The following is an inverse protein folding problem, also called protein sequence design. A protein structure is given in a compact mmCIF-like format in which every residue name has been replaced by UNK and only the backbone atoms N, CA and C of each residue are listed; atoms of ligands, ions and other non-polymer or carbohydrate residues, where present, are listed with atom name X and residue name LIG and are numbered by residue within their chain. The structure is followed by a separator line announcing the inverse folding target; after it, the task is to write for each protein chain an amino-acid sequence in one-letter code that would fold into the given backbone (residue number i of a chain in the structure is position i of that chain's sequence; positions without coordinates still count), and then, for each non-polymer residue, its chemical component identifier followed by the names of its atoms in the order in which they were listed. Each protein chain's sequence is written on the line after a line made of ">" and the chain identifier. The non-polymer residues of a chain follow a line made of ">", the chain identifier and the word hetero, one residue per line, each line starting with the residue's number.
data_IF_632887884623
#
_entry.id   IF_632887884623
#
_cell.length_a   1.000
_cell.length_b   1.000
_cell.length_c   1.000
_cell.angle_alpha   90.00
_cell.angle_beta   90.00
_cell.angle_gamma   90.00
#
_symmetry.space_group_name_H-M   'P 1'
#
loop_
_entity.id
_entity.type
_entity.pdbx_description
1 polymer ?
#
# COMPACT_ATOMS: atom_id res chain seq x y z
N UNK A 1 -1.39 -15.48 -9.23
CA UNK A 1 -1.02 -14.56 -10.22
C UNK A 1 -1.90 -14.54 -11.35
N UNK A 2 -2.94 -15.49 -11.43
CA UNK A 2 -3.89 -15.16 -13.12
C UNK A 2 -5.27 -14.23 -12.33
N UNK A 3 -5.52 -14.00 -11.14
CA UNK A 3 -6.31 -13.49 -10.73
C UNK A 3 -5.95 -11.74 -10.88
N UNK A 4 -4.53 -11.23 -10.01
CA UNK A 4 -4.29 -9.99 -9.90
C UNK A 4 -4.30 -9.30 -11.41
N UNK A 5 -3.60 -10.27 -12.56
CA UNK A 5 -3.21 -10.24 -14.18
C UNK A 5 -4.99 -10.09 -14.34
N UNK A 6 -5.69 -10.33 -14.18
CA UNK A 6 -7.17 -10.21 -14.92
C UNK A 6 -8.11 -8.97 -13.87
N UNK A 7 -7.73 -8.59 -13.12
CA UNK A 7 -7.79 -7.61 -12.11
C UNK A 7 -7.07 -6.27 -12.97
N UNK A 8 -6.07 -6.27 -13.07
CA UNK A 8 -5.27 -5.14 -13.91
C UNK A 8 -5.92 -4.98 -15.37
N UNK A 9 -6.05 -6.16 -16.09
CA UNK A 9 -6.86 -5.47 -17.33
C UNK A 9 -8.55 -5.05 -17.17
N UNK A 10 -8.92 -5.52 -15.76
CA UNK A 10 -10.22 -4.51 -15.85
C UNK A 10 -9.51 -3.13 -15.29
N UNK A 11 -8.82 -2.99 -14.45
CA UNK A 11 -8.57 -1.52 -14.13
C UNK A 11 -7.78 -0.59 -15.11
N UNK A 12 -6.87 -0.94 -15.67
CA UNK A 12 -6.10 -0.65 -16.46
C UNK A 12 -5.72 -1.38 -17.93
N UNK A 13 -7.36 -1.44 -18.51
CA UNK A 13 -7.44 -1.63 -20.11
C UNK A 13 -6.64 -1.39 -21.34
N UNK A 14 -6.01 -0.21 -21.29
CA UNK A 14 -4.63 0.31 -21.99
C UNK A 14 -3.62 0.00 -21.65
N UNK A 15 -3.16 -0.39 -20.49
CA UNK A 15 -2.14 -1.02 -19.58
C UNK A 15 -1.63 0.45 -18.76
N UNK A 16 -2.42 1.30 -18.21
CA UNK A 16 -2.05 2.60 -17.67
C UNK A 16 -1.66 1.98 -16.42
N UNK A 17 -0.64 3.08 -16.11
CA UNK A 17 -0.21 2.62 -14.82
C UNK A 17 -1.59 2.77 -14.08
N UNK A 18 -1.23 1.85 -12.58
CA UNK A 18 -2.40 2.08 -11.89
C UNK A 18 -2.03 2.34 -10.52
N UNK A 19 -2.05 3.57 -9.48
CA UNK A 19 -2.25 4.15 -8.52
C UNK A 19 -3.13 3.25 -7.55
N UNK A 20 -3.25 3.03 -6.65
CA UNK A 20 -3.94 2.22 -5.82
C UNK A 20 -4.38 3.01 -4.16
N UNK A 21 -4.99 3.01 -3.73
CA UNK A 21 -5.81 3.83 -2.43
C UNK A 21 -6.64 2.09 -2.34
N UNK A 22 -6.17 1.31 -0.79
CA UNK A 22 -7.26 0.91 0.12
C UNK A 22 -7.36 1.59 1.45
N UNK A 23 -8.87 1.26 1.97
CA UNK A 23 -9.55 1.80 3.31
C UNK A 23 -10.67 2.53 3.44
N UNK A 24 -11.10 2.71 4.40
CA UNK A 24 -11.95 3.72 4.65
C UNK A 24 -11.30 5.17 4.30
N UNK A 25 -12.74 5.71 4.26
CA UNK A 25 -12.87 6.91 3.43
C UNK A 25 -12.85 8.12 4.55
N UNK A 26 -12.40 7.86 5.74
CA UNK A 26 -12.93 8.72 6.60
C UNK A 26 -12.21 9.96 6.17
N UNK A 27 -12.51 11.67 7.21
CA UNK A 27 -12.23 12.59 6.44
C UNK A 27 -10.40 12.91 6.55
N UNK A 28 -9.82 12.44 7.72
CA UNK A 28 -8.82 12.21 7.87
C UNK A 28 -7.57 11.47 6.74
N UNK A 29 -8.73 10.87 6.31
CA UNK A 29 -7.39 9.77 5.38
C UNK A 29 -6.92 10.69 3.90
N UNK A 30 -7.87 11.77 3.92
CA UNK A 30 -7.40 12.41 2.50
C UNK A 30 -7.62 12.50 1.04
N UNK A 31 -8.82 12.13 0.98
CA UNK A 31 -9.80 11.53 -0.18
C UNK A 31 -9.16 12.68 -1.03
N UNK A 32 -9.94 14.22 -0.26
CA UNK A 32 -9.46 15.08 -1.68
C UNK A 32 -8.80 15.57 -1.88
N UNK A 33 -7.54 15.63 -1.22
CA UNK A 33 -6.19 15.62 -1.98
C UNK A 33 -5.93 14.89 -2.31
N UNK A 34 -5.82 13.50 -2.26
CA UNK A 34 -5.97 12.82 -3.40
C UNK A 34 -6.07 13.13 -4.67
N UNK A 35 -7.49 12.98 -4.72
CA UNK A 35 -8.03 13.58 -6.49
C UNK A 35 -7.67 14.43 -6.84
N UNK A 36 -7.57 15.49 -5.93
CA UNK A 36 -6.81 16.72 -6.78
C UNK A 36 -5.22 16.88 -7.08
N UNK A 37 -4.55 15.51 -6.40
CA UNK A 37 -3.31 15.40 -6.63
C UNK A 37 -3.40 14.59 -8.15
N UNK A 38 -4.02 13.63 -8.21
CA UNK A 38 -4.72 13.19 -9.56
C UNK A 38 -4.96 13.64 -10.63
N UNK A 39 -5.24 15.19 -10.39
CA UNK A 39 -5.46 16.16 -11.45
C UNK A 39 -4.30 16.53 -12.36
N UNK A 40 -3.34 16.55 -11.16
CA UNK A 40 -2.14 17.33 -11.04
C UNK A 40 -1.09 16.18 -11.88
N UNK A 41 -0.83 14.46 -12.08
CA UNK A 41 -0.54 13.23 -12.03
C UNK A 41 -0.29 13.46 -13.85
N UNK A 42 1.36 13.77 -14.18
CA UNK A 42 1.48 13.83 -15.41
C UNK A 42 1.10 12.55 -16.56
N UNK A 43 0.89 12.70 -17.93
CA UNK A 43 0.69 11.53 -18.78
C UNK A 43 1.77 10.94 -18.69
N UNK A 44 2.46 9.53 -18.79
CA UNK A 44 3.49 8.47 -19.45
C UNK A 44 4.18 9.33 -20.33
N UNK A 45 5.41 8.99 -21.26
CA UNK A 45 6.22 9.02 -22.18
C UNK A 45 5.44 8.49 -23.77
N UNK A 46 4.46 7.95 -23.27
CA UNK A 46 3.62 7.24 -24.30
C UNK A 46 2.55 7.87 -24.76
N UNK A 47 1.99 8.61 -23.53
CA UNK A 47 0.59 9.15 -23.85
C UNK A 47 -0.26 8.61 -22.92
N UNK A 48 -0.31 7.55 -22.19
CA UNK A 48 -1.37 6.96 -21.27
C UNK A 48 -1.03 7.38 -19.87
N UNK A 49 -2.47 7.69 -19.55
CA UNK A 49 -2.58 8.78 -18.36
C UNK A 49 -3.16 7.72 -17.14
N UNK A 50 -2.30 7.71 -15.70
CA UNK A 50 -2.16 6.76 -14.56
C UNK A 50 -3.75 6.85 -14.01
N UNK A 51 -4.12 6.06 -13.59
CA UNK A 51 -5.37 5.54 -13.19
C UNK A 51 -5.56 5.54 -11.64
N UNK A 52 -5.94 5.83 -10.82
CA UNK A 52 -6.20 6.13 -9.62
C UNK A 52 -7.61 4.88 -9.08
N UNK A 53 -6.99 3.94 -8.30
CA UNK A 53 -8.40 2.79 -8.32
C UNK A 53 -8.23 3.25 -6.41
N UNK A 54 -9.32 3.54 -6.22
CA UNK A 54 -9.70 3.68 -4.37
C UNK A 54 -10.74 2.05 -4.34
N UNK A 55 -10.02 1.62 -3.47
CA UNK A 55 -10.91 0.45 -2.57
C UNK A 55 -11.28 0.60 -1.44
N UNK A 56 -12.44 0.59 -1.02
CA UNK A 56 -13.08 0.95 -0.02
C UNK A 56 -14.09 2.26 0.00
N UNK A 57 -14.61 2.39 0.88
CA UNK A 57 -15.85 3.45 1.14
C UNK A 57 -17.45 3.29 0.93
N UNK A 58 -18.36 3.49 1.79
CA UNK A 58 -19.90 3.12 1.58
C UNK A 58 -20.12 4.36 0.52
N UNK A 59 -21.63 3.91 0.33
CA UNK A 59 -22.09 4.43 -1.32
C UNK A 59 -21.77 5.98 -1.01
N UNK A 60 -22.44 6.54 0.10
CA UNK A 60 -22.11 7.98 0.06
C UNK A 60 -21.20 8.40 -0.60
N UNK A 61 -20.29 8.40 0.20
CA UNK A 61 -18.65 8.54 0.50
C UNK A 61 -18.11 8.39 -0.93
N UNK A 62 -18.86 7.35 -2.08
CA UNK A 62 -17.90 6.62 -3.00
C UNK A 62 -18.67 7.70 -4.14
N UNK A 63 -19.63 8.24 -3.73
CA UNK A 63 -20.77 9.18 -4.82
C UNK A 63 -19.56 10.53 -4.73
N UNK A 64 -19.78 10.73 -3.40
CA UNK A 64 -19.07 12.25 -3.22
C UNK A 64 -17.74 12.44 -4.09
N UNK A 65 -16.58 11.19 -3.62
CA UNK A 65 -15.58 11.43 -4.27
C UNK A 65 -15.78 10.92 -5.93
N UNK A 66 -16.67 10.69 -6.53
CA UNK A 66 -16.79 10.40 -7.97
C UNK A 66 -17.41 11.80 -7.93
N UNK A 67 -18.22 12.66 -7.82
CA UNK A 67 -18.81 14.26 -8.12
C UNK A 67 -17.05 14.89 -7.86
N UNK A 68 -16.15 14.72 -7.11
CA UNK A 68 -15.23 15.60 -6.90
C UNK A 68 -14.25 15.18 -8.27
N UNK A 69 -14.25 13.98 -8.70
CA UNK A 69 -13.63 13.23 -10.08
C UNK A 69 -14.14 14.20 -11.36
N UNK A 70 -15.08 13.78 -11.00
CA UNK A 70 -16.08 14.41 -12.15
C UNK A 70 -15.94 16.00 -12.57
N UNK A 71 -16.03 16.55 -11.54
CA UNK A 71 -15.77 18.07 -11.96
C UNK A 71 -14.48 18.44 -12.44
N UNK A 72 -13.11 17.61 -11.85
CA UNK A 72 -12.02 17.76 -12.48
C UNK A 72 -11.53 17.23 -13.48
N UNK A 73 -12.63 16.54 -14.07
CA UNK A 73 -12.67 15.77 -15.55
C UNK A 73 -11.67 14.61 -15.24
N UNK A 74 -11.96 13.49 -14.38
CA UNK A 74 -10.77 12.27 -13.97
C UNK A 74 -11.87 11.07 -14.00
N UNK A 75 -13.20 11.25 -14.81
CA UNK A 75 -13.80 10.47 -14.22
C UNK A 75 -13.77 8.88 -15.04
N UNK A 76 -12.15 9.16 -16.24
CA UNK A 76 -12.09 7.65 -16.79
C UNK A 76 -10.93 7.83 -15.96
N UNK A 77 -9.91 8.46 -15.59
CA UNK A 77 -8.53 8.34 -14.80
C UNK A 77 -8.84 7.59 -13.34
N UNK A 78 -10.55 7.98 -12.49
CA UNK A 78 -10.80 7.67 -11.02
C UNK A 78 -11.62 6.19 -11.00
N UNK A 79 -11.57 5.02 -11.16
CA UNK A 79 -11.76 3.45 -10.64
C UNK A 79 -12.25 3.78 -8.98
N UNK A 80 -13.60 3.98 -8.30
CA UNK A 80 -13.81 3.58 -7.18
C UNK A 80 -14.88 2.14 -6.83
N UNK A 81 -14.30 1.26 -6.39
CA UNK A 81 -14.76 0.26 -6.55
C UNK A 81 -15.82 -0.06 -5.30
N UNK A 82 -15.60 0.82 -4.18
CA UNK A 82 -16.32 0.45 -3.01
C UNK A 82 -15.72 -0.14 -2.28
N UNK A 83 -16.67 -0.94 -1.44
CA UNK A 83 -15.93 -2.06 -0.43
C UNK A 83 -15.68 -3.32 -1.22
N UNK A 84 -14.68 -3.86 -0.89
CA UNK A 84 -14.13 -5.04 -1.36
C UNK A 84 -14.07 -5.93 -0.09
N UNK A 85 -13.78 -7.28 0.02
CA UNK A 85 -13.81 -8.57 0.81
C UNK A 85 -11.76 -8.41 1.08
N UNK A 86 -11.53 -8.45 2.77
CA UNK A 86 -10.68 -8.35 3.18
C UNK A 86 -9.16 -9.15 2.48
N UNK A 87 -9.77 -10.56 1.71
CA UNK A 87 -9.13 -11.45 1.19
C UNK A 87 -8.23 -10.73 -0.61
N UNK A 88 -9.74 -10.37 -0.80
CA UNK A 88 -8.83 -9.65 -2.08
C UNK A 88 -7.54 -8.46 -2.41
N UNK A 89 -7.22 -8.40 -0.74
CA UNK A 89 -6.30 -6.78 -1.23
C UNK A 89 -5.00 -7.57 -1.20
N UNK A 90 -4.53 -8.48 -1.20
CA UNK A 90 -3.18 -8.52 -1.77
C UNK A 90 -2.95 -9.29 -3.10
N UNK A 91 -4.59 -9.26 -3.97
CA UNK A 91 -4.71 -9.33 -5.13
C UNK A 91 -4.58 -7.75 -6.10
N UNK A 92 -5.41 -6.79 -4.59
CA UNK A 92 -5.21 -5.24 -5.41
C UNK A 92 -4.31 -4.37 -5.23
N UNK A 93 -3.39 -4.98 -4.32
CA UNK A 93 -2.01 -4.47 -4.04
C UNK A 93 -0.83 -5.38 -5.05
N UNK A 94 -1.36 -6.58 -5.13
CA UNK A 94 -0.36 -6.77 -6.30
C UNK A 94 -0.56 -6.57 -7.93
N UNK A 95 -2.40 -5.93 -8.30
CA UNK A 95 -2.36 -5.27 -9.41
C UNK A 95 -1.96 -3.58 -9.85
N UNK A 96 -1.65 -3.31 -8.74
CA UNK A 96 -1.18 -1.79 -8.46
C UNK A 96 0.78 -1.79 -8.91
N UNK A 97 0.76 -0.29 -9.59
CA UNK A 97 2.54 0.47 -9.96
C UNK A 97 2.64 0.56 -8.19
N UNK A 98 1.99 1.92 -7.76
CA UNK A 98 2.24 2.25 -7.19
C UNK A 98 0.73 2.03 -5.56
N UNK A 99 1.21 2.00 -4.35
CA UNK A 99 0.20 2.16 -3.21
C UNK A 99 0.14 3.40 -2.49
N UNK A 100 -1.05 4.07 -2.52
CA UNK A 100 -0.81 5.71 -1.90
C UNK A 100 -1.71 6.00 -0.21
N UNK A 101 -0.70 6.42 0.49
CA UNK A 101 -1.53 6.73 1.77
C UNK A 101 -1.43 8.98 2.06
N UNK A 102 -3.18 8.82 1.82
CA UNK A 102 -2.27 10.50 1.57
C UNK A 102 -3.21 11.43 2.65
N UNK A 103 -2.86 10.41 3.83
CA UNK A 103 -3.22 11.14 4.94
C UNK A 103 -3.19 12.84 5.26
N UNK A 104 -3.98 13.27 5.83
CA UNK A 104 -3.86 14.71 6.01
C UNK A 104 -3.42 15.30 7.15
N UNK A 105 -3.83 14.27 8.37
CA UNK A 105 -3.58 14.61 9.60
C UNK A 105 -4.09 13.39 10.76
N UNK A 106 -3.17 13.63 11.94
CA UNK A 106 -3.12 12.51 12.79
C UNK A 106 -2.72 12.12 13.44
N UNK A 107 -2.02 11.13 14.24
CA UNK A 107 -1.13 11.01 14.88
C UNK A 107 -1.46 9.28 15.02
N UNK A 108 -2.58 8.65 14.63
CA UNK A 108 -2.27 6.83 15.28
C UNK A 108 -2.01 6.70 13.75
N UNK A 109 -0.92 5.26 13.74
CA UNK A 109 -0.75 4.60 12.22
C UNK A 109 -1.65 3.67 11.28
N UNK A 110 -1.78 4.60 10.33
CA UNK A 110 -2.99 3.37 9.40
C UNK A 110 -2.27 2.18 9.34
N UNK A 111 -3.47 1.29 9.64
CA UNK A 111 -3.23 -0.06 9.73
C UNK A 111 -3.10 -1.03 7.92
N UNK A 112 -3.51 -0.23 7.18
CA UNK A 112 -2.93 -0.30 5.59
C UNK A 112 -1.70 -0.36 5.39
N UNK A 113 -0.77 0.23 6.45
CA UNK A 113 0.79 0.54 5.50
C UNK A 113 1.62 -1.06 6.04
N UNK A 114 1.09 -1.90 7.06
CA UNK A 114 1.34 -2.85 7.12
C UNK A 114 1.10 -3.96 6.01
N UNK A 115 0.39 -3.61 5.68
CA UNK A 115 -0.26 -5.13 3.87
C UNK A 115 1.04 -3.92 3.19
N UNK A 116 0.59 -2.47 2.85
CA UNK A 116 1.61 -2.23 1.93
C UNK A 116 3.23 -2.24 2.10
N UNK A 117 3.54 -2.48 2.66
CA UNK A 117 5.45 -2.82 3.17
C UNK A 117 5.25 -4.42 2.82
N UNK A 118 4.16 -5.42 3.27
CA UNK A 118 4.51 -6.74 2.83
C UNK A 118 4.48 -7.19 1.55
N UNK A 119 3.65 -6.26 0.80
CA UNK A 119 3.16 -6.58 -0.25
C UNK A 119 4.55 -5.80 -1.64
N UNK A 120 5.37 -5.13 -1.60
CA UNK A 120 6.90 -4.86 -1.57
C UNK A 120 6.67 -4.04 -3.02
N UNK A 121 5.40 -3.36 -2.99
CA UNK A 121 5.07 -1.84 -3.81
C UNK A 121 5.71 -1.05 -2.96
N UNK A 122 6.31 -0.33 -4.17
CA UNK A 122 6.52 1.39 -4.05
C UNK A 122 5.21 2.20 -3.25
N UNK A 123 5.47 2.88 -1.82
CA UNK A 123 4.54 3.45 -1.25
C UNK A 123 4.87 5.15 -1.10
N UNK A 124 3.97 5.62 -1.58
CA UNK A 124 3.52 7.52 -1.98
C UNK A 124 3.20 7.39 -0.34
N UNK A 125 3.31 8.70 0.62
CA UNK A 125 2.70 8.38 2.16
C UNK A 125 3.04 10.19 2.07
N UNK A 126 1.74 10.55 2.81
CA UNK A 126 2.55 12.05 3.37
C UNK A 126 3.70 12.09 4.49
N UNK A 127 4.21 13.47 4.62
CA UNK A 127 5.17 13.43 5.78
C UNK A 127 4.53 13.85 7.20
N UNK A 128 3.80 13.14 7.77
CA UNK A 128 2.78 13.17 9.03
C UNK A 128 2.89 12.24 9.95
N UNK A 129 3.12 12.66 11.29
CA UNK A 129 3.80 11.13 12.88
C UNK A 129 2.88 10.39 12.34
N UNK A 130 1.15 10.15 11.51
CA UNK A 130 0.98 8.73 11.62
C UNK A 130 2.07 8.04 10.29
N UNK A 131 2.16 8.88 9.81
CA UNK A 131 3.31 7.44 8.97
C UNK A 131 5.25 7.68 8.96
N UNK A 132 5.68 8.35 9.33
CA UNK A 132 6.94 8.88 9.96
C UNK A 132 7.34 7.85 11.20
N UNK A 133 6.47 7.65 12.03
CA UNK A 133 6.41 6.54 13.42
C UNK A 133 6.69 5.55 12.59
N UNK A 134 6.24 5.26 11.24
CA UNK A 134 6.92 3.56 10.89
C UNK A 134 7.18 3.33 9.53
N UNK A 135 7.33 4.46 8.82
CA UNK A 135 7.97 4.40 7.42
C UNK A 135 9.34 5.60 7.68
N UNK A 136 10.28 5.34 6.54
CA UNK A 136 11.18 6.61 6.72
C UNK A 136 11.74 6.41 5.13
N UNK A 137 12.54 7.27 4.69
CA UNK A 137 12.78 7.56 3.25
C UNK A 137 13.51 7.09 2.59
N UNK A 138 14.25 5.76 3.26
CA UNK A 138 14.28 4.46 2.52
C UNK A 138 13.07 3.55 2.17
N UNK A 139 11.45 3.17 3.00
CA UNK A 139 10.72 2.60 2.81
C UNK A 139 9.75 2.79 2.05
N UNK A 140 9.76 4.07 2.20
CA UNK A 140 8.48 4.94 1.38
C UNK A 140 8.86 6.44 0.59
N UNK A 141 8.21 6.85 -0.11
CA UNK A 141 8.19 8.14 -0.39
C UNK A 141 7.47 9.20 -0.03
N UNK A 142 8.19 9.70 1.13
CA UNK A 142 7.45 10.59 2.24
C UNK A 142 7.35 12.24 1.53
N UNK A 143 5.99 12.49 1.66
CA UNK A 143 5.72 13.61 0.63
C UNK A 143 5.35 14.66 1.87
N UNK A 144 5.13 16.12 1.38
CA UNK A 144 3.87 17.15 2.26
C UNK A 144 2.48 16.86 1.74
N UNK A 145 1.50 17.33 2.82
CA UNK A 145 0.49 16.99 2.62
C UNK A 145 -0.57 17.53 2.05
N UNK A 146 0.38 18.07 0.98
CA UNK A 146 -0.49 18.84 -0.49
C UNK A 146 -0.64 18.21 -1.63
N UNK A 147 -1.49 18.59 -2.73
CA UNK A 147 -1.64 18.26 -3.71
C UNK A 147 -0.69 17.82 -4.98
N UNK A 148 -0.13 18.93 -4.59
CA UNK A 148 1.12 19.31 -5.72
C UNK A 148 2.28 18.32 -5.64
N UNK A 149 2.75 18.35 -4.24
CA UNK A 149 3.63 17.48 -3.89
C UNK A 149 3.54 16.20 -3.87
N UNK A 150 1.57 15.69 -3.55
CA UNK A 150 1.67 14.49 -4.16
C UNK A 150 1.35 13.72 -5.38
N UNK A 151 1.60 14.21 -5.88
CA UNK A 151 1.41 14.37 -7.58
C UNK A 151 2.71 13.83 -8.14
N UNK A 152 3.39 14.47 -7.55
CA UNK A 152 4.98 14.88 -7.88
C UNK A 152 5.93 13.54 -6.97
N UNK A 153 5.25 12.83 -6.01
CA UNK A 153 5.55 12.07 -5.44
C UNK A 153 5.54 10.49 -6.25
N UNK A 154 3.85 10.64 -6.81
CA UNK A 154 3.39 9.89 -7.99
C UNK A 154 4.29 9.65 -8.93
N UNK A 155 4.35 10.87 -9.25
CA UNK A 155 5.73 10.78 -11.14
C UNK A 155 6.55 10.28 -10.75
N UNK A 156 7.31 10.63 -9.84
CA UNK A 156 8.54 10.20 -9.40
C UNK A 156 8.95 8.71 -9.19
N UNK A 157 7.98 8.17 -8.50
CA UNK A 157 7.47 6.69 -8.35
C UNK A 157 7.33 6.10 -10.05
N UNK A 158 6.77 6.38 -10.55
CA UNK A 158 5.68 5.74 -11.98
C UNK A 158 6.58 6.01 -13.08
N UNK A 159 8.07 7.26 -12.48
CA UNK A 159 8.93 7.38 -14.17
C UNK A 159 10.31 6.94 -13.73
N UNK A 160 10.50 6.53 -12.81
CA UNK A 160 11.73 6.06 -12.31
C UNK A 160 11.49 4.36 -11.98
N UNK A 161 11.96 2.93 -12.40
CA UNK A 161 11.72 1.91 -12.30
C UNK A 161 12.65 1.51 -10.98
N UNK A 162 13.90 2.46 -11.16
CA UNK A 162 15.56 1.70 -10.29
C UNK A 162 14.31 2.71 -9.26
N UNK A 163 14.06 3.59 -8.14
CA UNK A 163 13.41 4.30 -7.53
C UNK A 163 12.29 3.24 -6.94
N UNK A 164 11.57 2.96 -7.44
CA UNK A 164 10.11 2.06 -7.34
C UNK A 164 10.89 0.63 -7.04
N UNK A 165 11.57 -0.19 -7.66
CA UNK A 165 11.89 -1.38 -7.15
C UNK A 165 12.90 -0.80 -6.05
N UNK A 166 13.30 0.11 -5.65
CA UNK A 166 14.52 0.53 -4.81
C UNK A 166 13.66 0.63 -3.04
N UNK A 167 12.61 1.31 -3.59
CA UNK A 167 11.50 1.73 -2.41
C UNK A 167 10.68 0.56 -1.98
N UNK A 168 9.81 -0.70 -3.38
CA UNK A 168 9.59 -1.44 -3.10
C UNK A 168 10.31 -2.90 -2.11
N UNK A 169 11.30 -3.01 -2.46
CA UNK A 169 12.38 -3.92 -1.73
C UNK A 169 12.66 -3.15 -0.04
N UNK A 170 13.01 -2.03 -0.24
CA UNK A 170 13.04 -2.16 1.28
C UNK A 170 12.40 -1.49 2.24
N UNK A 171 11.11 -1.22 1.68
CA UNK A 171 9.37 -1.28 2.15
C UNK A 171 9.07 -2.69 2.83
N UNK A 172 9.87 -3.32 2.18
CA UNK A 172 9.33 -4.93 2.38
C UNK A 172 10.20 -5.44 3.22
N UNK A 173 11.61 -5.40 3.41
CA UNK A 173 12.31 -5.64 3.98
C UNK A 173 12.28 -4.72 5.40
N UNK A 174 11.86 -3.60 5.64
CA UNK A 174 11.00 -2.90 6.65
C UNK A 174 10.15 -3.73 7.30
N UNK A 175 9.29 -4.17 6.69
CA UNK A 175 8.19 -4.92 7.21
C UNK A 175 7.88 -6.10 7.65
N UNK A 176 9.28 -7.33 6.88
CA UNK A 176 9.51 -8.13 7.43
C UNK A 176 10.42 -8.36 8.70
N UNK A 177 11.40 -7.00 8.80
CA UNK A 177 11.90 -7.46 9.91
C UNK A 177 11.27 -6.66 11.24
N UNK A 178 10.62 -5.79 10.63
CA UNK A 178 10.05 -5.00 12.24
C UNK A 178 8.45 -5.05 12.37
N UNK A 179 8.11 -6.04 11.50
CA UNK A 179 5.88 -5.77 11.77
C UNK A 179 5.62 -7.21 10.96
N UNK A 180 6.63 -8.37 11.51
CA UNK A 180 5.93 -9.30 11.16
C UNK A 180 5.70 -10.39 12.32
N UNK A 181 4.96 -11.37 12.42
CA UNK A 181 4.39 -12.03 13.47
C UNK A 181 5.52 -12.46 14.35
N UNK A 182 6.92 -12.77 14.04
CA UNK A 182 7.76 -13.32 14.19
C UNK A 182 8.56 -11.89 14.78
N UNK A 183 8.41 -10.83 14.28
CA UNK A 183 9.06 -9.48 15.22
C UNK A 183 8.12 -9.53 16.19
N UNK A 184 6.93 -9.85 16.09
CA UNK A 184 5.95 -9.37 17.24
C UNK A 184 6.05 -10.22 18.34
N UNK A 185 6.15 -11.51 18.25
CA UNK A 185 6.53 -12.31 19.20
C UNK A 185 7.76 -12.43 20.27
N UNK A 186 9.09 -11.95 19.00
CA UNK A 186 9.93 -11.80 19.79
C UNK A 186 10.44 -10.53 20.56
N UNK A 187 9.25 -9.62 20.26
CA UNK A 187 9.40 -7.82 20.60
C UNK A 187 8.69 -8.43 22.07
N UNK A 188 7.24 -8.84 21.60
CA UNK A 188 6.36 -9.03 23.26
C UNK A 188 7.55 -9.90 24.16
N UNK A 189 7.73 -11.10 23.96
CA UNK A 189 8.97 -11.71 24.53
C UNK A 189 10.57 -10.78 25.36
N UNK A 190 10.76 -9.91 24.52
CA UNK A 190 11.68 -9.49 24.96
C UNK A 190 11.22 -8.12 25.94
N UNK A 191 9.73 -7.81 26.30
CA UNK A 191 8.80 -6.93 26.90
C UNK A 191 8.33 -7.69 28.33
N UNK A 192 8.29 -8.81 28.03
CA UNK A 192 7.93 -9.62 29.37
C UNK A 192 9.36 -9.81 30.14
N UNK A 193 10.72 -9.97 29.85
CA UNK A 193 12.22 -10.07 29.93
C UNK A 193 12.33 -8.64 30.87
N UNK A 194 12.06 -7.56 30.65
CA UNK A 194 12.12 -6.42 31.09
C UNK A 194 11.10 -6.50 32.73
N UNK A 195 10.25 -7.09 32.76
CA UNK A 195 9.21 -7.30 33.97
C UNK A 195 9.34 -8.26 34.63
N UNK A 196 10.99 -9.26 34.56
CA UNK A 196 11.34 -10.28 35.20
C UNK A 196 11.06 -11.43 34.64
N UNK A 197 10.28 -12.26 33.65
CA UNK A 197 9.89 -13.34 33.06
C UNK A 197 10.92 -13.30 32.84
N UNK A 198 11.58 -15.09 32.30
CA UNK A 198 12.60 -15.88 31.47
C UNK A 198 12.86 -15.25 30.53
N UNK A 199 13.72 -15.26 29.01
CA UNK A 199 13.21 -15.13 28.06
C UNK A 199 13.05 -16.68 27.56
N UNK A 200 12.22 -17.04 26.53
CA UNK A 200 11.88 -18.25 25.86
C UNK A 200 12.73 -18.57 25.59
N UNK A 201 12.53 -20.10 25.83
CA UNK A 201 13.45 -20.96 24.08
C UNK A 201 13.20 -20.97 23.02
N UNK A 202 13.81 -20.99 22.17
CA UNK A 202 13.37 -20.83 20.45
C UNK A 202 12.70 -21.75 20.79
N UNK A 203 12.43 -23.21 21.05
CA UNK A 203 11.10 -23.44 20.11
C UNK A 203 9.87 -23.34 20.68
N UNK A 204 9.83 -22.71 22.49
CA UNK A 204 8.72 -21.93 22.15
C UNK A 204 8.23 -20.62 21.63
N UNK A 205 9.22 -19.87 21.22
CA UNK A 205 9.13 -18.51 20.22
C UNK A 205 8.71 -19.48 18.65
N UNK A 206 9.40 -20.63 18.41
CA UNK A 206 8.69 -20.72 17.28
C UNK A 206 7.71 -21.56 16.81
N UNK A 207 6.78 -22.15 18.19
CA UNK A 207 6.10 -22.62 17.71
C UNK A 207 4.77 -21.45 18.43
N UNK A 208 4.64 -20.17 19.04
CA UNK A 208 4.22 -18.87 19.50
C UNK A 208 3.98 -18.76 17.55
N UNK A 209 5.31 -18.52 16.55
CA UNK A 209 5.40 -17.36 15.61
C UNK A 209 4.88 -18.96 14.45
N UNK A 210 4.25 -20.00 14.18
CA UNK A 210 3.74 -20.76 13.95
C UNK A 210 2.41 -20.71 14.30
N UNK A 211 1.91 -20.80 15.45
CA UNK A 211 -0.04 -20.61 15.59
C UNK A 211 0.23 -19.24 15.37
N UNK A 212 0.63 -17.94 15.18
CA UNK A 212 0.29 -17.07 14.93
C UNK A 212 0.08 -16.58 13.51
N UNK A 213 0.91 -17.13 12.60
CA UNK A 213 1.10 -16.90 11.82
C UNK A 213 -0.33 -17.52 10.54
N UNK A 214 -0.34 -16.82 10.10
CA UNK A 214 -2.14 -17.02 8.89
C UNK A 214 -2.02 -18.20 8.32
N UNK A 215 -2.60 -19.52 7.72
CA UNK A 215 -2.73 -20.46 7.55
C UNK A 215 -2.31 -19.88 6.11
N UNK A 216 -1.48 -20.37 5.31
CA UNK A 216 -0.73 -20.42 4.13
C UNK A 216 -1.86 -20.18 3.13
N UNK A 217 -2.58 -18.72 2.50
CA UNK A 217 -3.38 -18.93 1.60
C UNK A 217 -2.93 -19.97 0.58
N UNK A 218 -3.69 -21.13 -0.13
CA UNK A 218 -3.71 -22.01 -0.83
C UNK A 218 -3.56 -20.74 -2.40
N UNK A 219 -2.20 -21.18 -2.90
CA UNK A 219 -2.19 -19.99 -4.09
C UNK A 219 -1.16 -18.73 -4.27
N UNK A 220 -0.18 -19.39 -2.61
CA UNK A 220 0.61 -17.65 -3.03
C UNK A 220 2.03 -17.87 -2.87
N UNK A 221 2.61 -19.36 -3.39
CA UNK A 221 3.44 -20.12 -3.58
C UNK A 221 4.65 -19.68 -4.58
N UNK A 222 5.61 -18.11 -3.71
CA UNK A 222 6.72 -18.35 -4.68
C UNK A 222 7.82 -18.73 -5.13
N UNK A 223 7.17 -19.87 -6.22
CA UNK A 223 7.86 -20.41 -7.46
C UNK A 223 8.91 -19.83 -8.40
N UNK A 224 9.70 -19.02 -7.90
CA UNK A 224 11.22 -18.02 -8.71
C UNK A 224 11.58 -18.95 -8.67
N UNK A 225 12.14 -20.48 -8.61
CA UNK A 225 13.61 -20.73 -9.28
C UNK A 225 13.51 -22.50 -9.82
N UNK A 226 12.65 -22.12 -10.88
CA UNK A 226 13.22 -23.46 -11.85
C UNK A 226 11.93 -22.80 -13.31
N UNK A 227 13.53 -22.64 -14.03
CA UNK A 227 13.83 -22.93 -15.78
C UNK A 227 14.34 -21.51 -16.44
N UNK A 228 15.80 -21.80 -16.02
CA UNK A 228 16.58 -21.30 -17.04
C UNK A 228 17.36 -22.96 -17.58
N UNK A 229 16.80 -22.72 -18.84
CA UNK A 229 17.57 -24.21 -20.08
C UNK A 229 16.28 -23.85 -20.92
#
# INVERSE_FOLDING_TARGET
>A
MRIAAALRREWAPAGEPVVLYTGTLEPYQGMPLLIDAMAQVSPMPDGRRPRLVVVGGRPDQVAELRAQADALGLGDRVLLTGLRPPQEMTTCMAAADVLVSPRSSGSNTPLKIYSYMHSGRPIVATRIESHTQVMDDLSALLVEPDPGAFAAGIDAVLRDPALAARLGTASRERGERHFSIRAFVEGTARAYVKLGAPYPDPHTLEAAVRRLEPAAVPGGGNDLDADVA
#
